data_IF_736049337215
#
_entry.id   IF_736049337215
#
_cell.length_a   1.000
_cell.length_b   1.000
_cell.length_c   1.000
_cell.angle_alpha   90.00
_cell.angle_beta   90.00
_cell.angle_gamma   90.00
#
_symmetry.space_group_name_H-M   'P 1'
#
loop_
_entity.id
_entity.type
_entity.pdbx_description
1 polymer ?
#
# COMPACT_ATOMS: atom_id res chain seq x y z
N UNK A 1 4.66 -1.13 -10.11
CA UNK A 1 3.96 -2.63 -10.20
C UNK A 1 4.57 -3.65 -11.61
N UNK A 2 4.02 -4.99 -11.21
CA UNK A 2 3.97 -6.08 -12.36
C UNK A 2 3.20 -6.06 -12.84
N UNK A 3 1.88 -6.29 -12.05
CA UNK A 3 0.34 -6.01 -12.90
C UNK A 3 -0.29 -4.69 -12.52
N UNK A 4 -1.47 -4.24 -13.54
CA UNK A 4 -2.24 -3.09 -13.41
C UNK A 4 -3.35 -3.54 -11.91
N UNK A 5 -3.95 -2.21 -11.65
CA UNK A 5 -5.36 -2.41 -10.68
C UNK A 5 -6.10 -3.55 -11.25
N UNK A 6 -6.72 -2.84 -12.38
CA UNK A 6 -7.52 -4.03 -13.15
C UNK A 6 -7.24 -5.40 -13.09
N UNK A 7 -6.11 -5.95 -13.50
CA UNK A 7 -5.99 -7.18 -13.37
C UNK A 7 -5.77 -7.66 -11.80
N UNK A 8 -5.01 -6.91 -11.26
CA UNK A 8 -5.22 -7.36 -9.49
C UNK A 8 -6.84 -7.43 -9.01
N UNK A 9 -7.21 -6.74 -9.10
CA UNK A 9 -9.18 -6.93 -9.10
C UNK A 9 -9.57 -8.41 -9.55
N UNK A 10 -9.56 -8.65 -10.80
CA UNK A 10 -9.46 -9.54 -11.61
C UNK A 10 -8.98 -10.59 -10.70
N UNK A 11 -7.79 -11.13 -10.46
CA UNK A 11 -7.18 -11.83 -10.10
C UNK A 11 -8.03 -12.28 -8.62
N UNK A 12 -7.69 -11.21 -7.57
CA UNK A 12 -8.10 -11.37 -6.53
C UNK A 12 -9.82 -11.65 -6.12
N UNK A 13 -10.41 -11.60 -7.13
CA UNK A 13 -12.09 -11.42 -7.28
C UNK A 13 -12.35 -13.03 -7.43
N UNK A 14 -11.58 -13.79 -8.17
CA UNK A 14 -12.07 -15.38 -8.30
C UNK A 14 -11.43 -16.42 -7.17
N UNK A 15 -10.71 -15.62 -5.79
CA UNK A 15 -9.94 -16.25 -5.07
C UNK A 15 -10.73 -15.68 -3.85
N UNK A 16 -11.51 -14.77 -3.66
CA UNK A 16 -12.03 -14.11 -2.54
C UNK A 16 -13.11 -13.23 -3.16
N UNK A 17 -14.64 -13.46 -2.27
CA UNK A 17 -15.77 -12.21 -2.56
C UNK A 17 -15.10 -10.47 -2.07
N UNK A 18 -15.12 -10.00 -3.02
CA UNK A 18 -14.60 -8.88 -2.47
C UNK A 18 -16.31 -7.64 -2.48
N UNK A 19 -15.65 -6.97 -1.11
CA UNK A 19 -16.82 -5.95 -0.49
C UNK A 19 -16.81 -4.56 -0.48
N UNK A 20 -17.58 -3.72 -0.61
CA UNK A 20 -17.50 -2.13 -0.84
C UNK A 20 -16.73 -2.04 0.68
N UNK A 21 -15.60 -0.98 0.50
CA UNK A 21 -14.94 -0.94 1.61
C UNK A 21 -13.37 -1.70 1.56
N UNK A 22 -13.54 -2.68 0.92
CA UNK A 22 -12.02 -3.51 1.00
C UNK A 22 -10.80 -2.54 0.70
N UNK A 23 -9.36 -2.98 1.29
CA UNK A 23 -8.31 -2.10 1.19
C UNK A 23 -7.73 -3.16 -0.25
N UNK A 24 -6.90 -2.67 -0.94
CA UNK A 24 -6.07 -3.81 -1.98
C UNK A 24 -4.99 -3.31 -1.64
N UNK A 25 -3.73 -3.71 -1.65
CA UNK A 25 -2.36 -3.30 -0.99
C UNK A 25 -2.21 -3.57 -2.73
N UNK A 26 -0.98 -2.12 -3.40
CA UNK A 26 -0.93 -2.67 -4.74
C UNK A 26 0.71 -2.76 -5.33
N UNK A 27 1.43 -3.42 -3.77
CA UNK A 27 2.53 -3.19 -3.90
C UNK A 27 3.87 -2.14 -3.74
N UNK A 28 4.70 -2.99 -3.90
CA UNK A 28 5.38 -1.36 -3.68
C UNK A 28 7.08 -1.65 -4.70
N UNK A 29 7.91 -0.26 -4.98
CA UNK A 29 9.10 -0.32 -5.71
C UNK A 29 9.56 -1.19 -4.77
N UNK A 30 11.42 -1.21 -4.90
CA UNK A 30 12.61 -2.10 -4.63
C UNK A 30 12.81 -0.91 -4.01
N UNK A 31 13.68 -1.27 -2.66
CA UNK A 31 13.87 -0.33 -1.60
C UNK A 31 13.64 -0.29 -0.12
N UNK A 32 12.55 -1.66 -0.12
CA UNK A 32 12.59 -1.43 1.17
C UNK A 32 13.16 -1.96 2.39
N UNK A 33 13.00 -1.50 3.22
CA UNK A 33 14.44 -1.51 4.29
C UNK A 33 13.62 -1.34 5.27
N UNK A 34 14.24 -1.94 7.13
CA UNK A 34 13.86 -1.87 8.15
C UNK A 34 14.00 -0.28 8.62
N UNK A 35 12.44 0.17 9.64
CA UNK A 35 11.94 1.08 10.12
C UNK A 35 12.94 0.97 11.83
N UNK A 36 13.38 1.87 12.60
CA UNK A 36 13.59 1.96 13.83
C UNK A 36 13.04 2.78 14.50
N UNK A 37 13.11 2.30 16.25
CA UNK A 37 12.03 3.56 16.88
C UNK A 37 12.65 5.11 16.68
N UNK A 38 12.04 6.19 16.72
CA UNK A 38 11.96 7.31 16.98
C UNK A 38 12.18 7.86 15.13
N UNK A 39 12.01 6.79 14.39
CA UNK A 39 12.13 7.37 12.87
C UNK A 39 10.49 7.95 12.56
N UNK A 40 11.19 8.92 11.35
CA UNK A 40 10.03 9.80 10.64
C UNK A 40 9.94 9.19 9.75
N UNK A 41 8.74 8.76 9.54
CA UNK A 41 8.14 8.20 7.81
C UNK A 41 7.21 9.03 7.10
N UNK A 42 7.67 9.28 6.21
CA UNK A 42 6.50 10.05 5.00
C UNK A 42 6.55 9.44 3.80
N UNK A 43 4.90 9.37 3.16
CA UNK A 43 4.36 9.06 2.43
C UNK A 43 3.79 9.69 1.37
N UNK A 44 3.99 9.26 0.36
CA UNK A 44 3.05 10.27 -0.49
C UNK A 44 2.97 9.51 -1.85
N UNK A 45 1.43 9.94 -3.09
CA UNK A 45 1.25 9.51 -4.02
C UNK A 45 0.35 10.88 -4.56
N UNK A 46 0.83 10.45 -6.16
CA UNK A 46 0.47 11.90 -6.45
C UNK A 46 -1.36 11.74 -6.87
N UNK A 47 -1.81 12.69 -6.93
CA UNK A 47 -3.51 12.82 -6.44
C UNK A 47 -4.15 12.37 -5.18
N UNK A 48 -3.06 12.16 -3.96
CA UNK A 48 -3.25 11.84 -2.50
C UNK A 48 -2.87 12.39 -1.51
N UNK A 49 -3.67 13.11 -0.64
CA UNK A 49 -2.82 13.26 0.14
C UNK A 49 -1.61 12.60 1.72
N UNK A 50 -0.98 13.27 1.89
CA UNK A 50 0.26 12.61 2.18
C UNK A 50 0.21 11.98 3.28
N UNK A 51 0.95 11.46 4.34
CA UNK A 51 0.94 10.66 5.40
C UNK A 51 2.29 10.59 5.78
N UNK A 52 2.36 11.22 7.26
CA UNK A 52 3.77 11.10 8.06
C UNK A 52 3.33 10.38 9.36
N UNK A 53 4.37 9.64 9.79
CA UNK A 53 3.89 8.34 10.68
C UNK A 53 5.34 8.59 11.58
N UNK A 54 5.52 8.49 12.73
CA UNK A 54 6.76 8.75 13.81
C UNK A 54 6.55 7.10 14.51
N UNK A 55 7.36 6.14 14.62
CA UNK A 55 7.78 4.97 14.81
C UNK A 55 8.08 5.02 16.43
N UNK A 56 6.90 4.35 16.78
CA UNK A 56 7.11 4.00 18.63
C UNK A 56 6.96 5.11 19.39
N UNK A 57 6.17 5.82 18.83
CA UNK A 57 5.53 7.11 19.53
C UNK A 57 4.06 6.54 19.96
#
# INVERSE_FOLDING_TARGET
MIGSPAEIIQDLSTQYTLHPGDLVMTGTPAGVGPLQINDSVHVSMEGVASLSIQIGL
#
